data_IF_876834728189
#
_entry.id   IF_876834728189
#
_cell.length_a   1.000
_cell.length_b   1.000
_cell.length_c   1.000
_cell.angle_alpha   90.00
_cell.angle_beta   90.00
_cell.angle_gamma   90.00
#
_symmetry.space_group_name_H-M   'P 1'
#
loop_
_entity.id
_entity.type
_entity.pdbx_description
1 polymer ?
#
# COMPACT_ATOMS: atom_id res chain seq x y z
N UNK A 1 -37.08 10.06 34.04
CA UNK A 1 -35.61 10.25 33.26
C UNK A 1 -34.64 8.97 33.19
N UNK A 2 -34.83 8.18 34.19
CA UNK A 2 -33.49 7.72 34.12
C UNK A 2 -34.46 5.98 33.25
N UNK A 3 -35.52 5.79 32.39
CA UNK A 3 -35.74 4.84 31.43
C UNK A 3 -35.31 5.23 30.19
N UNK A 4 -35.49 6.63 29.76
CA UNK A 4 -35.25 7.31 28.40
C UNK A 4 -33.84 7.37 28.81
N UNK A 5 -32.69 7.40 29.74
CA UNK A 5 -31.26 7.41 29.53
C UNK A 5 -31.10 5.96 30.03
N UNK A 6 -32.05 4.44 29.84
CA UNK A 6 -31.23 3.29 29.79
C UNK A 6 -31.76 2.99 28.28
N UNK A 7 -32.78 3.22 27.91
CA UNK A 7 -33.41 3.05 26.24
C UNK A 7 -32.27 3.95 25.38
N UNK A 8 -31.91 5.01 25.57
CA UNK A 8 -30.49 5.95 25.19
C UNK A 8 -29.32 5.46 24.92
N UNK A 9 -29.16 5.03 26.14
CA UNK A 9 -27.58 3.70 26.18
C UNK A 9 -27.34 2.30 25.69
N UNK A 10 -28.64 1.90 25.73
CA UNK A 10 -29.08 0.39 25.49
C UNK A 10 -29.12 0.83 23.25
N UNK A 11 -29.93 1.79 22.90
CA UNK A 11 -29.45 2.10 21.67
C UNK A 11 -28.16 2.63 20.84
N UNK A 12 -27.91 3.22 22.05
CA UNK A 12 -26.70 3.67 21.15
C UNK A 12 -25.44 3.01 21.50
N UNK A 13 -25.21 2.12 22.59
CA UNK A 13 -24.34 0.80 22.48
C UNK A 13 -24.72 -0.71 21.09
N UNK A 14 -25.51 -1.01 21.25
CA UNK A 14 -25.85 -1.38 20.01
C UNK A 14 -26.41 -1.00 18.60
N UNK A 15 -26.20 -0.06 18.58
CA UNK A 15 -25.84 0.71 16.75
C UNK A 15 -24.52 1.56 16.70
N UNK A 16 -23.74 1.93 17.21
CA UNK A 16 -22.42 2.89 17.14
C UNK A 16 -21.53 1.96 17.86
N UNK A 17 -21.72 1.13 19.37
CA UNK A 17 -20.40 0.95 19.25
C UNK A 17 -19.93 -0.69 19.51
N UNK A 18 -21.48 -1.38 18.98
CA UNK A 18 -20.94 -2.87 18.69
C UNK A 18 -20.52 -3.04 17.18
N UNK A 19 -19.99 -2.83 17.04
CA UNK A 19 -19.50 -3.24 15.49
C UNK A 19 -17.95 -3.74 15.50
N UNK A 20 -17.48 -5.26 15.13
CA UNK A 20 -16.36 -5.56 14.84
C UNK A 20 -15.64 -4.85 14.11
N UNK A 21 -13.77 -4.66 14.24
CA UNK A 21 -13.39 -3.77 13.16
C UNK A 21 -12.59 -4.80 12.26
N UNK A 22 -12.50 -6.10 12.41
CA UNK A 22 -11.70 -7.43 11.88
C UNK A 22 -12.93 -7.54 10.92
N UNK A 23 -13.62 -7.72 10.82
CA UNK A 23 -15.02 -8.04 9.89
C UNK A 23 -15.83 -7.08 9.98
N UNK A 24 -16.22 -6.96 8.42
CA UNK A 24 -16.85 -5.87 8.13
C UNK A 24 -18.31 -5.83 7.71
N UNK A 25 -19.33 -5.65 7.94
CA UNK A 25 -20.64 -6.01 8.02
C UNK A 25 -21.25 -4.79 6.74
N UNK A 26 -21.15 -5.43 5.49
CA UNK A 26 -21.95 -4.99 4.60
C UNK A 26 -23.89 -4.98 3.98
N UNK A 27 -24.93 -4.05 4.45
CA UNK A 27 -26.48 -4.14 4.08
C UNK A 27 -26.13 -4.69 2.64
N UNK A 28 -26.67 -5.72 1.73
CA UNK A 28 -27.42 -5.75 0.38
C UNK A 28 -28.28 -5.19 0.16
N UNK A 29 -29.28 -4.59 -1.32
CA UNK A 29 -30.21 -3.77 -1.44
C UNK A 29 -31.28 -4.63 -0.95
N UNK A 30 -31.42 -6.06 -0.65
CA UNK A 30 -32.46 -6.92 -0.22
C UNK A 30 -32.39 -6.73 1.59
N UNK A 31 -31.47 -6.05 2.13
CA UNK A 31 -31.62 -6.23 3.47
C UNK A 31 -30.77 -7.42 4.24
N UNK A 32 -30.32 -8.09 3.86
CA UNK A 32 -29.28 -9.47 4.16
C UNK A 32 -27.89 -9.12 4.01
N UNK A 33 -27.60 -9.47 5.48
CA UNK A 33 -26.51 -8.61 5.74
C UNK A 33 -25.11 -9.84 4.88
N UNK A 34 -24.06 -9.29 4.42
CA UNK A 34 -23.13 -9.70 3.74
C UNK A 34 -21.95 -9.29 4.66
N UNK A 35 -21.15 -10.77 4.90
CA UNK A 35 -20.39 -9.89 5.83
C UNK A 35 -18.47 -10.66 5.15
N UNK A 36 -18.18 -9.55 5.12
CA UNK A 36 -16.73 -9.46 4.68
C UNK A 36 -15.49 -9.42 5.49
N UNK A 37 -14.56 -10.86 4.88
CA UNK A 37 -13.83 -10.97 5.76
C UNK A 37 -12.06 -10.98 5.52
N UNK A 38 -11.82 -10.17 4.06
CA UNK A 38 -10.57 -10.20 3.62
C UNK A 38 -9.11 -9.62 5.00
N UNK A 39 -9.91 -9.52 5.93
CA UNK A 39 -8.40 -9.15 6.75
C UNK A 39 -8.53 -10.86 7.56
N UNK A 40 -8.80 -11.50 8.09
CA UNK A 40 -8.86 -13.12 8.38
C UNK A 40 -8.13 -13.95 7.11
N UNK A 41 -8.55 -13.52 5.99
CA UNK A 41 -8.02 -14.37 4.76
C UNK A 41 -6.90 -13.88 4.55
N UNK A 42 -6.55 -12.58 4.60
CA UNK A 42 -4.62 -12.26 4.23
C UNK A 42 -4.55 -12.72 5.13
N UNK A 43 -4.74 -12.55 6.34
CA UNK A 43 -3.85 -12.98 7.55
C UNK A 43 -3.29 -14.68 7.91
N UNK A 44 -4.57 -15.07 7.62
CA UNK A 44 -4.53 -16.52 7.17
C UNK A 44 -3.47 -16.81 6.52
N UNK A 45 -3.60 -16.75 4.90
CA UNK A 45 -3.11 -16.65 4.21
C UNK A 45 -1.10 -16.45 4.48
N UNK A 46 -0.73 -15.51 5.02
CA UNK A 46 0.22 -15.33 5.34
C UNK A 46 0.96 -16.50 6.65
N UNK A 47 -0.30 -16.50 7.24
CA UNK A 47 0.02 -17.57 8.45
C UNK A 47 0.69 -18.93 7.60
N UNK A 48 -0.25 -19.58 6.24
CA UNK A 48 -0.08 -20.50 6.17
C UNK A 48 1.15 -20.72 5.11
N UNK A 49 1.31 -19.96 4.56
CA UNK A 49 1.81 -19.91 3.34
C UNK A 49 2.98 -18.60 3.11
N UNK A 50 3.32 -18.55 3.92
CA UNK A 50 4.86 -17.76 3.88
C UNK A 50 5.78 -18.48 4.98
N UNK A 51 6.89 -18.49 5.17
CA UNK A 51 8.26 -19.14 5.81
C UNK A 51 8.06 -17.95 7.70
N UNK A 52 7.90 -18.62 8.65
CA UNK A 52 7.74 -17.97 10.07
C UNK A 52 8.42 -16.95 10.74
N UNK A 53 10.13 -16.76 9.76
CA UNK A 53 10.64 -15.93 9.60
C UNK A 53 10.62 -15.07 8.84
N UNK A 54 9.26 -14.84 8.36
CA UNK A 54 9.36 -14.05 7.11
C UNK A 54 9.08 -12.85 7.23
N UNK A 55 9.34 -11.41 7.38
CA UNK A 55 9.39 -10.28 7.55
C UNK A 55 8.22 -9.43 6.79
N UNK A 56 6.87 -8.67 7.70
CA UNK A 56 6.21 -7.91 6.65
C UNK A 56 6.01 -6.51 7.35
N UNK A 57 6.51 -5.54 6.22
CA UNK A 57 6.60 -4.47 6.25
C UNK A 57 4.50 -3.66 6.12
N UNK A 58 4.21 -2.95 6.98
CA UNK A 58 3.13 -2.76 6.80
C UNK A 58 2.84 -1.50 7.65
N UNK A 59 1.68 -0.62 7.22
CA UNK A 59 1.41 0.88 8.26
C UNK A 59 1.54 0.18 9.70
N UNK A 60 1.69 1.32 10.54
CA UNK A 60 1.58 0.89 12.07
C UNK A 60 0.52 0.34 12.38
N UNK A 61 -0.71 1.19 12.37
CA UNK A 61 -2.09 0.87 12.85
C UNK A 61 -2.41 -1.09 12.62
N UNK A 62 -1.75 -1.67 11.97
CA UNK A 62 -1.77 -3.03 11.52
C UNK A 62 -1.12 -4.18 12.07
N UNK A 63 -0.01 -3.51 12.62
CA UNK A 63 1.49 -4.05 13.56
C UNK A 63 0.44 -5.26 14.17
N UNK A 64 -0.33 -5.25 15.01
CA UNK A 64 -0.59 -5.75 16.53
C UNK A 64 -1.33 -6.94 16.18
N UNK A 65 -2.18 -6.36 14.95
CA UNK A 65 -3.37 -7.58 13.73
C UNK A 65 -2.54 -8.20 13.28
N UNK A 66 -1.31 -8.40 12.51
CA UNK A 66 -0.47 -8.73 12.03
C UNK A 66 0.09 -9.88 12.70
N UNK A 67 0.86 -9.47 13.41
CA UNK A 67 1.37 -10.05 14.65
C UNK A 67 0.89 -11.72 15.35
N UNK A 68 -0.05 -11.29 15.52
CA UNK A 68 -1.36 -11.58 16.28
C UNK A 68 -2.12 -12.79 15.80
N UNK A 69 -2.69 -12.45 14.73
CA UNK A 69 -3.42 -13.14 13.60
C UNK A 69 -2.20 -13.98 12.67
N UNK A 70 -1.62 -12.78 12.10
CA UNK A 70 -0.80 -14.26 10.84
C UNK A 70 0.49 -14.76 11.36
N UNK A 71 0.89 -14.46 12.98
CA UNK A 71 2.10 -14.81 13.58
C UNK A 71 3.26 -14.69 12.72
N UNK A 72 3.32 -13.42 12.18
CA UNK A 72 4.58 -13.20 11.44
C UNK A 72 5.01 -11.73 11.76
N UNK A 73 6.65 -11.73 12.57
CA UNK A 73 7.77 -10.59 12.55
C UNK A 73 7.29 -9.69 11.44
N UNK A 74 6.66 -7.96 12.44
CA UNK A 74 6.66 -7.03 11.37
C UNK A 74 7.38 -5.69 11.96
N UNK A 75 7.69 -5.12 10.75
CA UNK A 75 8.84 -4.12 11.09
C UNK A 75 8.35 -3.11 11.67
N UNK A 76 7.13 -2.51 11.87
CA UNK A 76 6.46 -1.62 12.78
C UNK A 76 5.28 -1.51 13.40
N UNK A 77 4.93 -1.57 14.98
CA UNK A 77 4.03 -1.57 15.74
C UNK A 77 2.98 -0.25 16.07
N UNK A 78 2.15 -0.95 16.75
CA UNK A 78 0.96 0.29 17.03
C UNK A 78 1.65 0.75 18.41
N UNK A 79 2.80 0.45 18.75
CA UNK A 79 3.63 0.95 20.64
C UNK A 79 4.19 2.18 19.90
N UNK A 80 4.28 2.55 18.76
CA UNK A 80 5.17 3.68 18.10
C UNK A 80 5.72 4.34 19.17
N UNK A 81 7.02 3.75 19.65
CA UNK A 81 8.15 3.99 20.90
C UNK A 81 8.85 4.94 19.83
N UNK A 82 9.41 4.31 18.55
CA UNK A 82 10.57 4.84 17.51
C UNK A 82 10.25 5.20 16.37
N UNK A 83 9.79 6.53 16.50
CA UNK A 83 9.18 7.36 15.40
C UNK A 83 10.23 7.27 14.29
N UNK A 84 11.59 7.42 14.29
CA UNK A 84 12.26 7.41 13.21
C UNK A 84 12.28 5.95 12.22
N UNK A 85 11.76 4.24 13.03
CA UNK A 85 11.47 3.27 12.64
C UNK A 85 10.11 3.83 11.42
N UNK A 86 8.93 4.55 12.07
CA UNK A 86 7.56 4.37 11.32
C UNK A 86 7.84 5.23 10.20
N UNK A 87 8.50 6.52 10.50
CA UNK A 87 8.95 7.41 9.42
C UNK A 87 9.70 6.76 8.26
N UNK A 88 11.26 5.77 8.07
CA UNK A 88 11.41 4.96 7.25
C UNK A 88 10.08 4.16 6.36
N UNK A 89 9.37 4.05 7.66
CA UNK A 89 7.94 2.63 6.32
C UNK A 89 7.37 3.64 5.49
N UNK A 90 7.09 5.14 6.57
CA UNK A 90 6.34 6.26 5.91
C UNK A 90 7.32 6.40 4.64
N UNK A 91 8.38 6.66 4.14
CA UNK A 91 9.40 6.92 3.43
C UNK A 91 9.42 6.03 2.44
N UNK A 92 9.65 4.82 2.65
CA UNK A 92 9.07 3.35 1.97
C UNK A 92 8.24 3.73 0.85
N UNK A 93 7.10 3.93 1.79
CA UNK A 93 5.66 3.87 0.91
C UNK A 93 5.28 4.91 -0.55
N UNK A 94 5.90 6.35 0.44
CA UNK A 94 5.77 7.36 -0.52
C UNK A 94 6.90 7.43 -1.48
N UNK A 95 7.83 7.15 -1.30
CA UNK A 95 8.55 6.92 -2.60
C UNK A 95 8.70 6.52 -3.59
N UNK A 96 9.43 6.16 -4.69
CA UNK A 96 9.48 5.72 -5.97
C UNK A 96 10.33 4.37 -5.35
N UNK A 97 9.50 3.18 -6.23
CA UNK A 97 9.60 1.89 -6.17
C UNK A 97 11.73 1.66 -6.26
N UNK A 98 11.96 2.86 -6.69
CA UNK A 98 13.90 2.36 -7.23
C UNK A 98 14.62 2.55 -6.09
N UNK A 99 13.68 4.03 -4.99
CA UNK A 99 13.96 4.23 -3.54
C UNK A 99 13.53 3.29 -2.66
N UNK A 100 12.31 2.70 -3.07
CA UNK A 100 12.05 2.10 -1.57
C UNK A 100 12.88 0.80 -1.83
N UNK A 101 13.18 0.21 -2.84
CA UNK A 101 13.66 -1.37 -2.36
C UNK A 101 14.96 -1.31 -1.93
N UNK A 102 15.70 -0.67 -1.82
CA UNK A 102 16.62 -0.03 -0.87
C UNK A 102 16.62 -0.39 0.52
N UNK A 103 15.90 0.14 0.38
CA UNK A 103 14.78 0.13 2.37
C UNK A 103 14.51 -0.61 2.58
N UNK A 104 13.86 -1.60 1.37
CA UNK A 104 12.86 -3.00 1.79
C UNK A 104 14.03 -3.87 2.55
N UNK A 105 14.81 -3.77 1.48
CA UNK A 105 16.39 -4.80 1.36
C UNK A 105 17.06 -4.70 3.08
N UNK A 106 16.97 -3.35 2.97
CA UNK A 106 18.02 -3.04 3.96
C UNK A 106 17.50 -3.27 5.68
N UNK A 107 16.06 -3.74 5.64
CA UNK A 107 15.59 -3.61 6.45
C UNK A 107 14.72 -5.55 6.86
N UNK A 108 15.60 -6.25 5.56
CA UNK A 108 15.09 -7.70 5.22
C UNK A 108 13.53 -7.94 5.23
N UNK A 109 12.90 -6.97 4.46
CA UNK A 109 11.46 -6.48 4.56
C UNK A 109 11.46 -7.95 3.25
N UNK A 110 10.51 -9.04 3.43
CA UNK A 110 9.92 -10.20 2.48
C UNK A 110 8.77 -9.94 1.72
N UNK A 111 7.63 -9.15 2.53
CA UNK A 111 6.44 -8.96 2.29
C UNK A 111 5.80 -7.71 2.71
N UNK A 112 5.46 -7.01 1.98
CA UNK A 112 4.24 -6.13 1.92
C UNK A 112 3.02 -5.54 2.06
N UNK A 113 2.39 -5.44 3.30
CA UNK A 113 0.77 -5.46 3.07
C UNK A 113 0.26 -3.90 3.10
N UNK A 114 -0.87 -4.12 2.12
CA UNK A 114 -1.48 -2.60 1.88
C UNK A 114 -2.96 -2.76 1.83
N UNK A 115 -3.54 -1.87 2.35
CA UNK A 115 -5.06 -2.24 2.35
C UNK A 115 -6.20 -1.04 1.40
N UNK A 116 -6.46 -1.88 0.74
CA UNK A 116 -6.87 -0.61 -0.39
C UNK A 116 -8.43 -1.15 -0.46
N UNK A 117 -9.16 0.27 -0.51
CA UNK A 117 -10.91 0.10 -0.59
C UNK A 117 -11.59 0.72 -1.70
N UNK A 118 -10.61 0.92 -2.58
CA UNK A 118 -11.65 1.39 -4.03
C UNK A 118 -12.39 0.43 -5.02
N UNK A 119 -12.62 -0.96 -4.27
CA UNK A 119 -13.26 -1.54 -4.97
C UNK A 119 -14.67 -1.45 -4.45
N UNK A 120 -14.59 -1.84 -3.29
CA UNK A 120 -16.02 -1.84 -2.42
C UNK A 120 -16.36 -0.50 -1.78
N UNK A 121 -15.44 0.43 -1.73
CA UNK A 121 -15.86 1.83 -1.04
C UNK A 121 -15.14 2.16 0.43
N UNK A 122 -14.82 0.99 0.98
CA UNK A 122 -13.67 0.57 2.29
C UNK A 122 -12.87 1.78 2.35
N UNK A 123 -13.26 3.22 3.77
CA UNK A 123 -12.85 4.44 3.28
C UNK A 123 -11.49 4.44 4.51
N UNK A 124 -11.17 3.52 4.99
CA UNK A 124 -10.39 2.96 6.16
C UNK A 124 -8.78 2.64 5.58
N UNK A 125 -9.01 2.71 4.07
CA UNK A 125 -7.78 2.01 3.24
C UNK A 125 -6.18 3.06 3.55
N UNK A 126 -4.93 2.37 3.05
CA UNK A 126 -4.05 3.18 2.85
C UNK A 126 -3.90 4.73 2.50
N UNK A 127 -4.83 4.63 1.18
CA UNK A 127 -4.53 5.66 0.55
C UNK A 127 -5.17 7.11 1.10
N UNK A 128 -6.07 6.87 1.95
CA UNK A 128 -6.69 8.23 2.48
C UNK A 128 -5.80 8.11 3.45
N UNK A 129 -4.83 7.39 4.31
CA UNK A 129 -3.79 7.80 5.09
C UNK A 129 -2.38 8.31 4.83
N UNK A 130 -2.62 8.04 3.42
CA UNK A 130 -1.51 8.22 2.66
C UNK A 130 -0.42 9.60 2.94
N UNK A 131 -1.23 10.56 3.19
CA UNK A 131 -0.95 11.91 3.37
C UNK A 131 0.01 12.10 5.07
N UNK A 132 -0.48 11.27 6.13
CA UNK A 132 0.33 11.09 7.28
C UNK A 132 1.38 10.42 7.30
N UNK A 133 1.49 9.55 6.32
CA UNK A 133 3.04 8.54 6.06
C UNK A 133 3.67 9.85 5.75
N UNK A 134 3.45 10.75 4.30
CA UNK A 134 4.04 11.47 3.65
C UNK A 134 4.60 12.57 4.65
N UNK A 135 4.01 13.22 6.08
CA UNK A 135 4.21 14.18 6.68
C UNK A 135 5.65 13.74 7.81
N UNK A 136 5.16 12.10 8.35
CA UNK A 136 5.87 11.33 9.59
C UNK A 136 7.20 11.63 8.63
N UNK A 137 7.31 10.85 7.60
CA UNK A 137 8.55 10.83 6.71
C UNK A 137 9.62 11.97 6.36
N UNK A 138 8.60 13.42 5.93
CA UNK A 138 9.22 14.55 5.65
C UNK A 138 9.87 15.81 7.13
N UNK A 139 8.89 14.82 8.43
CA UNK A 139 9.74 15.64 9.03
C UNK A 139 11.08 14.73 9.63
N UNK A 140 11.05 13.95 9.24
CA UNK A 140 12.92 13.24 9.34
C UNK A 140 13.19 13.05 7.82
N UNK A 141 13.36 12.96 7.04
CA UNK A 141 14.01 13.66 5.51
C UNK A 141 13.11 14.51 5.18
N UNK A 142 13.23 16.12 5.15
CA UNK A 142 12.70 17.07 4.47
C UNK A 142 13.19 17.31 3.06
N UNK A 143 14.37 16.64 2.72
CA UNK A 143 15.02 16.96 1.51
C UNK A 143 14.58 16.28 0.25
N UNK A 144 13.94 14.82 0.87
CA UNK A 144 13.53 13.79 -0.04
C UNK A 144 12.21 13.55 -0.28
N UNK A 145 11.57 14.15 0.66
CA UNK A 145 10.19 13.74 0.71
C UNK A 145 9.15 15.35 0.98
N UNK A 146 8.69 15.42 0.24
CA UNK A 146 8.04 16.59 0.18
C UNK A 146 6.47 16.85 0.36
N UNK A 147 5.60 17.33 1.38
CA UNK A 147 4.00 17.08 0.79
C UNK A 147 3.43 18.12 -0.15
N UNK A 148 3.58 18.80 -0.49
CA UNK A 148 3.19 19.59 -1.54
C UNK A 148 3.77 18.99 -2.82
N UNK A 149 4.82 17.96 -2.95
CA UNK A 149 5.05 17.36 -4.58
C UNK A 149 3.38 16.37 -4.46
N UNK A 150 3.06 16.29 -3.86
CA UNK A 150 1.80 14.82 -4.10
C UNK A 150 0.82 15.23 -4.38
N UNK A 151 0.32 16.93 -4.47
CA UNK A 151 -0.90 17.43 -4.79
C UNK A 151 -0.37 18.02 -6.21
N UNK A 152 -1.65 18.05 -6.93
CA UNK A 152 -1.59 19.06 -8.47
C UNK A 152 -1.18 20.62 -8.07
N UNK A 153 -0.73 20.93 -9.25
CA UNK A 153 -0.51 22.04 -9.29
C UNK A 153 -1.69 23.33 -8.18
N UNK A 154 -2.60 23.22 -8.66
CA UNK A 154 -4.05 23.26 -7.95
C UNK A 154 -4.00 23.08 -6.62
N UNK A 155 -3.23 22.05 -6.01
CA UNK A 155 -3.57 21.56 -4.44
C UNK A 155 -4.23 21.02 -4.11
N UNK A 156 -4.97 20.50 -5.34
CA UNK A 156 -5.72 18.86 -4.83
C UNK A 156 -5.21 17.29 -4.89
N UNK A 157 -5.61 16.72 -3.94
CA UNK A 157 -5.41 15.72 -3.54
C UNK A 157 -6.15 14.30 -4.63
N UNK A 158 -5.20 14.17 -5.66
CA UNK A 158 -6.02 13.28 -6.75
C UNK A 158 -5.48 11.93 -6.93
N UNK A 159 -6.17 11.27 -7.56
CA UNK A 159 -5.66 9.75 -7.90
C UNK A 159 -5.74 9.39 -9.17
N UNK A 160 -6.68 10.03 -9.93
CA UNK A 160 -6.87 10.55 -11.54
C UNK A 160 -5.60 10.84 -12.63
N UNK A 161 -6.02 10.59 -13.59
CA UNK A 161 -5.04 11.33 -15.05
C UNK A 161 -4.22 12.63 -14.35
N UNK A 162 -4.73 13.39 -13.75
CA UNK A 162 -4.45 14.72 -13.54
C UNK A 162 -3.79 14.84 -11.99
N UNK A 163 -3.95 13.39 -11.16
CA UNK A 163 -2.39 13.11 -10.07
C UNK A 163 -1.16 13.29 -10.27
N UNK A 164 -0.17 14.05 -9.45
CA UNK A 164 0.64 14.63 -9.74
C UNK A 164 2.04 13.13 -9.76
N UNK A 165 2.60 13.63 -10.40
CA UNK A 165 4.01 12.51 -11.19
C UNK A 165 4.52 11.70 -10.00
N UNK A 166 4.59 12.60 -8.67
CA UNK A 166 5.34 11.85 -7.27
C UNK A 166 4.37 10.85 -6.79
N UNK A 167 2.76 11.30 -6.78
CA UNK A 167 1.71 10.56 -6.18
C UNK A 167 1.88 8.87 -7.40
N UNK A 168 2.03 9.53 -8.44
CA UNK A 168 1.52 8.05 -9.43
C UNK A 168 2.50 6.95 -9.48
N UNK A 169 4.13 7.92 -9.04
CA UNK A 169 5.28 7.12 -9.06
C UNK A 169 5.20 6.28 -7.22
N UNK A 170 5.11 6.39 -6.37
CA UNK A 170 4.67 6.38 -5.33
C UNK A 170 4.59 4.99 -5.16
N UNK A 171 5.46 3.99 -4.45
CA UNK A 171 5.35 2.84 -3.83
C UNK A 171 3.50 2.14 -3.82
N UNK A 172 3.11 3.41 -2.77
CA UNK A 172 1.63 3.04 -2.05
C UNK A 172 0.78 2.95 -3.41
N UNK A 173 0.72 3.99 -4.20
CA UNK A 173 -0.13 4.29 -5.29
C UNK A 173 -0.20 2.99 -6.21
N UNK A 174 1.12 2.81 -6.62
CA UNK A 174 1.80 1.36 -7.60
C UNK A 174 0.71 0.34 -6.79
N UNK A 175 1.43 0.49 -5.61
CA UNK A 175 1.01 -1.29 -5.24
C UNK A 175 -0.89 -1.18 -4.93
N UNK A 176 -1.00 -0.26 -4.13
CA UNK A 176 -2.64 -0.44 -4.22
C UNK A 176 -3.78 -0.33 -5.33
N UNK A 177 -3.25 0.27 -6.71
CA UNK A 177 -3.60 0.25 -8.14
C UNK A 177 -3.31 -0.39 -9.04
N UNK A 178 -2.09 -1.87 -8.78
CA UNK A 178 -1.58 -2.89 -9.48
C UNK A 178 -2.43 -3.70 -9.90
N UNK A 179 -2.74 -3.56 -11.28
CA UNK A 179 -3.85 -4.39 -11.88
C UNK A 179 -5.61 -4.23 -11.74
N UNK A 180 -5.43 -3.26 -11.08
CA UNK A 180 -7.26 -2.47 -10.56
C UNK A 180 -8.11 -2.51 -11.99
N UNK A 181 -7.08 -1.89 -13.31
CA UNK A 181 -8.36 -1.80 -14.47
C UNK A 181 -8.59 -3.15 -14.72
N UNK A 182 -7.59 -4.21 -14.46
CA UNK A 182 -8.46 -5.62 -15.16
C UNK A 182 -9.56 -5.75 -15.01
N UNK A 183 -9.82 -5.48 -13.83
CA UNK A 183 -11.25 -5.72 -13.16
C UNK A 183 -12.31 -5.37 -13.78
N UNK A 184 -11.97 -4.11 -14.41
CA UNK A 184 -13.30 -3.04 -15.19
C UNK A 184 -13.10 -3.63 -16.84
N UNK A 185 -12.28 -5.11 -17.25
CA UNK A 185 -12.06 -5.55 -18.72
C UNK A 185 -11.10 -4.73 -19.30
N UNK A 186 -10.24 -4.07 -18.74
CA UNK A 186 -8.85 -3.27 -19.58
C UNK A 186 -9.52 -1.79 -19.59
N UNK A 187 -11.07 -0.94 -19.22
CA UNK A 187 -11.61 -0.20 -19.06
C UNK A 187 -10.85 0.73 -18.11
N UNK A 188 -11.23 1.97 -18.04
CA UNK A 188 -10.51 2.93 -16.67
C UNK A 188 -11.37 2.24 -15.28
N UNK A 189 -10.56 2.08 -14.30
CA UNK A 189 -11.03 1.82 -13.24
C UNK A 189 -11.70 2.76 -12.51
N UNK A 190 -12.95 2.43 -12.04
CA UNK A 190 -13.43 3.45 -10.77
C UNK A 190 -13.12 2.86 -9.26
N UNK A 191 -12.16 4.29 -8.64
CA UNK A 191 -12.17 3.92 -7.11
C UNK A 191 -13.72 4.42 -6.51
N UNK A 192 -14.43 3.67 -5.82
CA UNK A 192 -15.74 3.79 -4.89
C UNK A 192 -15.39 5.11 -3.95
N UNK A 193 -14.35 4.88 -2.95
CA UNK A 193 -14.08 5.49 -2.15
C UNK A 193 -13.55 7.51 -2.03
N UNK A 194 -13.05 7.20 -3.71
CA UNK A 194 -12.47 8.84 -4.19
C UNK A 194 -13.35 9.47 -4.62
N UNK A 195 -14.56 8.41 -5.57
CA UNK A 195 -15.39 8.75 -6.75
C UNK A 195 -14.05 9.58 -7.64
N UNK A 196 -13.33 8.59 -8.23
CA UNK A 196 -12.39 9.24 -9.48
C UNK A 196 -12.00 8.06 -10.35
N UNK A 197 -11.86 8.35 -11.79
CA UNK A 197 -11.52 7.09 -12.73
C UNK A 197 -10.36 7.20 -12.73
N UNK A 198 -9.42 6.10 -12.61
CA UNK A 198 -8.15 5.85 -12.68
C UNK A 198 -7.49 6.16 -14.23
N UNK A 199 -6.12 6.56 -14.53
CA UNK A 199 -5.67 6.58 -15.74
C UNK A 199 -5.58 5.02 -16.46
N UNK A 200 -5.89 5.21 -17.97
CA UNK A 200 -6.40 4.34 -18.51
C UNK A 200 -5.50 3.08 -18.41
N UNK A 201 -4.23 3.44 -18.11
CA UNK A 201 -2.70 2.68 -18.37
C UNK A 201 -2.39 2.04 -16.36
N UNK A 202 -3.10 0.98 -15.64
CA UNK A 202 -2.07 0.77 -14.59
C UNK A 202 -1.09 1.22 -14.18
N UNK A 203 -0.55 1.12 -13.18
CA UNK A 203 0.82 1.24 -12.91
C UNK A 203 1.15 -0.09 -13.03
N UNK A 204 3.09 -0.21 -13.13
CA UNK A 204 3.40 -1.80 -13.26
C UNK A 204 4.64 -1.62 -12.04
N UNK A 205 4.91 -3.20 -11.84
CA UNK A 205 5.90 -3.61 -10.39
C UNK A 205 6.92 -4.08 -11.07
N UNK A 206 7.74 -3.54 -10.67
CA UNK A 206 9.89 -3.84 -11.21
C UNK A 206 9.72 -4.91 -10.20
N UNK A 207 9.88 -4.21 -8.74
CA UNK A 207 10.70 -4.93 -7.60
C UNK A 207 10.02 -5.72 -6.62
N UNK A 208 8.65 -5.54 -6.94
CA UNK A 208 7.86 -6.09 -6.02
C UNK A 208 6.81 -7.27 -6.79
N UNK A 209 6.22 -8.29 -6.30
CA UNK A 209 5.26 -9.53 -6.96
C UNK A 209 4.30 -9.65 -6.44
N UNK A 210 2.63 -9.68 -6.73
CA UNK A 210 1.59 -9.71 -6.41
C UNK A 210 1.50 -11.24 -6.06
N UNK A 211 1.48 -11.10 -4.17
CA UNK A 211 1.81 -13.04 -3.58
C UNK A 211 0.08 -13.20 -3.12
N UNK A 212 -0.47 -12.10 -2.88
CA UNK A 212 -1.96 -12.19 -2.47
C UNK A 212 -2.60 -11.52 -2.97
N UNK A 213 -4.11 -11.45 -3.18
CA UNK A 213 -4.91 -10.04 -3.05
C UNK A 213 -6.04 -10.71 -2.62
N UNK A 214 -6.99 -10.22 -1.37
CA UNK A 214 -8.14 -11.16 -0.60
C UNK A 214 -9.25 -10.74 -2.03
N UNK A 215 -10.44 -11.49 -1.29
CA UNK A 215 -11.18 -11.56 -2.71
C UNK A 215 -12.41 -10.48 -2.79
N UNK A 216 -12.25 -9.33 -1.75
CA UNK A 216 -13.09 -7.71 -2.06
C UNK A 216 -11.88 -6.71 -1.89
N UNK A 217 -10.54 -7.34 -2.26
CA UNK A 217 -9.39 -6.51 -2.78
C UNK A 217 -9.21 -5.60 -1.57
N UNK A 218 -9.53 -5.92 -0.12
CA UNK A 218 -9.30 -5.21 0.72
C UNK A 218 -7.99 -5.16 1.52
N UNK A 219 -7.27 -5.89 1.17
CA UNK A 219 -5.78 -6.75 1.73
C UNK A 219 -4.75 -6.80 0.47
N UNK A 220 -3.70 -6.54 -0.05
CA UNK A 220 -3.07 -6.80 -1.00
C UNK A 220 -1.87 -7.22 -0.35
N UNK A 221 -1.47 -8.13 -0.67
CA UNK A 221 0.18 -8.48 -0.25
C UNK A 221 0.97 -8.95 -1.58
N UNK A 222 2.43 -8.33 -1.21
CA UNK A 222 3.08 -8.11 -2.24
C UNK A 222 4.32 -8.85 -1.31
N UNK A 223 5.53 -9.14 -2.03
CA UNK A 223 6.50 -10.44 -2.48
C UNK A 223 7.90 -9.36 -2.62
N UNK A 224 8.53 -9.05 -2.18
CA UNK A 224 9.57 -7.91 -2.49
C UNK A 224 11.03 -9.36 -2.95
N UNK A 225 10.65 -8.76 -4.74
CA UNK A 225 12.07 -9.63 -5.19
C UNK A 225 13.00 -9.44 -4.54
N UNK A 226 14.28 -11.32 -4.86
CA UNK A 226 15.20 -10.65 -4.63
C UNK A 226 16.20 -10.37 -5.78
N UNK A 227 17.22 -9.96 -5.15
CA UNK A 227 18.41 -9.14 -6.09
C UNK A 227 18.78 -10.10 -7.58
N UNK A 228 18.65 -9.68 -8.34
CA UNK A 228 19.05 -10.49 -9.65
C UNK A 228 20.26 -11.41 -9.28
N UNK A 229 20.54 -12.46 -9.94
CA UNK A 229 21.85 -13.27 -9.95
C UNK A 229 22.94 -12.89 -10.27
N UNK A 230 22.57 -12.13 -11.61
CA UNK A 230 24.00 -11.28 -12.60
C UNK A 230 23.85 -9.71 -12.07
N UNK A 231 23.23 -9.96 -10.79
CA UNK A 231 23.43 -8.04 -10.27
C UNK A 231 23.37 -6.95 -10.91
N UNK A 232 22.17 -7.67 -12.05
CA UNK A 232 21.37 -6.30 -13.18
C UNK A 232 19.92 -5.58 -12.30
N UNK A 233 19.94 -4.39 -12.38
CA UNK A 233 18.72 -3.56 -11.74
C UNK A 233 17.29 -4.39 -12.27
N UNK A 234 16.93 -4.36 -11.57
CA UNK A 234 15.36 -5.93 -11.85
C UNK A 234 14.38 -4.80 -12.94
N UNK A 235 14.51 -3.21 -13.09
CA UNK A 235 13.98 -2.85 -13.89
C UNK A 235 14.03 -3.00 -15.34
N UNK A 236 15.74 -3.28 -15.32
CA UNK A 236 16.80 -3.50 -16.88
C UNK A 236 16.25 -4.74 -17.15
N UNK A 237 16.04 -5.22 -15.92
CA UNK A 237 16.23 -7.20 -16.20
C UNK A 237 14.90 -7.39 -16.87
N UNK A 238 13.61 -7.11 -16.13
CA UNK A 238 11.83 -6.67 -17.01
C UNK A 238 11.84 -6.03 -17.79
N UNK A 239 12.85 -5.37 -18.22
CA UNK A 239 12.49 -4.42 -19.34
C UNK A 239 13.33 -5.33 -21.03
N UNK A 240 14.27 -6.04 -20.55
CA UNK A 240 15.03 -7.30 -21.01
C UNK A 240 14.19 -8.19 -21.70
N UNK A 241 13.31 -8.70 -20.49
CA UNK A 241 12.51 -9.73 -20.78
C UNK A 241 11.42 -9.51 -21.41
N UNK A 242 11.05 -8.19 -21.52
CA UNK A 242 9.50 -7.66 -22.26
C UNK A 242 10.32 -7.29 -23.76
N UNK A 243 11.14 -7.72 -24.15
CA UNK A 243 11.68 -7.65 -25.49
C UNK A 243 12.03 -5.64 -26.08
N UNK A 244 12.08 -5.65 -24.74
CA UNK A 244 12.35 -4.06 -25.07
C UNK A 244 13.99 -3.77 -25.14
N UNK A 245 14.51 -3.55 -26.37
CA UNK A 245 15.85 -3.26 -26.59
C UNK A 245 16.50 -2.06 -25.54
N UNK A 246 17.46 -2.08 -24.92
CA UNK A 246 18.46 -0.94 -24.28
C UNK A 246 18.67 0.37 -25.26
N UNK A 247 17.97 1.75 -25.30
CA UNK A 247 18.55 2.70 -26.33
C UNK A 247 20.04 2.59 -26.07
N UNK A 248 21.07 2.66 -26.83
CA UNK A 248 22.75 2.52 -26.95
C UNK A 248 22.30 4.38 -26.23
N UNK A 249 22.96 3.94 -25.18
CA UNK A 249 23.17 5.21 -24.26
C UNK A 249 25.42 5.56 -24.75
N UNK A 250 25.50 6.41 -25.50
CA UNK A 250 26.98 6.88 -25.62
C UNK A 250 27.78 6.64 -24.41
N UNK A 251 28.95 5.76 -24.85
CA UNK A 251 29.70 5.33 -23.87
C UNK A 251 29.55 6.59 -22.71
N UNK A 252 30.37 6.65 -21.22
CA UNK A 252 30.36 7.82 -20.69
C UNK A 252 32.00 8.53 -20.71
N UNK A 253 32.41 9.20 -21.59
CA UNK A 253 33.61 10.04 -21.50
C UNK A 253 34.88 9.41 -20.50
N UNK A 254 35.33 8.74 -21.26
CA UNK A 254 36.60 8.14 -20.12
C UNK A 254 37.21 9.33 -19.57
N UNK A 255 36.75 9.59 -17.84
CA UNK A 255 38.03 10.67 -17.43
C UNK A 255 39.49 10.22 -17.74
N UNK A 256 39.82 11.47 -18.65
CA UNK A 256 41.64 11.37 -18.95
C UNK A 256 41.73 11.88 -17.43
N UNK A 257 42.45 10.52 -17.09
CA UNK A 257 43.90 10.76 -16.36
C UNK A 257 44.61 12.14 -16.02
N UNK A 258 44.40 12.68 -14.79
CA UNK A 258 45.38 14.33 -15.11
C UNK A 258 46.52 13.48 -14.90
N UNK A 259 47.30 13.96 -15.95
CA UNK A 259 48.76 14.11 -15.84
C UNK A 259 49.76 14.98 -14.95
#
# INVERSE_FOLDING_TARGET
>A
MLMFFVLHCTWVTSNAYSSPSVVLASSNPDGSQHIIDDFREAYYWLRQNTPEDAVVMSWWDYGYQIAGMADRPTLVDNNTWNNTHIATVGKAMSSSEEVAYPILRKHDVDYVLVIFGGLIGYSGDDINKFLWMVRIAQGVWPDEIQEPNYFTPNGEYRIDDRASQTMKDSLMYKMSYYRFNELFGGGQGQDRVRQQQLPKVGPTLDYLDEAFTSENWIVRIYQVKKEDSLGRDLKSANAFAQGKKRKRSKPAPRRRAIV
#
